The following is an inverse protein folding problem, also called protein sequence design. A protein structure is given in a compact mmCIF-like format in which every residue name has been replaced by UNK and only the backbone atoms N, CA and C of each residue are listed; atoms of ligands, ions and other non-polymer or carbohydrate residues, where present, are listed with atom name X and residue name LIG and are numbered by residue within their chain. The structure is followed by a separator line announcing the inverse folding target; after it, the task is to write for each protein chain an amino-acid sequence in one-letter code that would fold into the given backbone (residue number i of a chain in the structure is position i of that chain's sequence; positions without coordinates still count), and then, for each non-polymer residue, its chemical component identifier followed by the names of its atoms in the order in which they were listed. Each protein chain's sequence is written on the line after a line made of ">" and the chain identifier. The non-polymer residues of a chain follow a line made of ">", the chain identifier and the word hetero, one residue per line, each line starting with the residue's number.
data_IF_659628478150
#
_entry.id   IF_659628478150
#
_cell.length_a   1.000
_cell.length_b   1.000
_cell.length_c   1.000
_cell.angle_alpha   90.00
_cell.angle_beta   90.00
_cell.angle_gamma   90.00
#
_symmetry.space_group_name_H-M   'P 1'
#
loop_
_entity.id
_entity.type
_entity.pdbx_description
1 polymer ?
#
# COMPACT_ATOMS: atom_id res chain seq x y z
N UNK A 1 -33.28 -49.93 15.38
CA UNK A 1 -33.18 -49.31 15.95
C UNK A 1 -32.07 -48.20 15.53
N UNK A 2 -32.23 -47.31 14.69
CA UNK A 2 -31.20 -46.64 13.73
C UNK A 2 -30.98 -45.23 14.34
N UNK A 3 -29.56 -44.36 14.57
CA UNK A 3 -29.22 -43.53 15.07
C UNK A 3 -29.55 -42.23 13.82
N UNK A 4 -29.91 -41.48 14.22
CA UNK A 4 -30.17 -40.36 13.12
C UNK A 4 -29.15 -39.77 12.31
N UNK A 5 -29.20 -39.64 10.68
CA UNK A 5 -27.44 -39.07 10.05
C UNK A 5 -28.12 -37.50 10.09
N UNK A 6 -27.48 -36.82 10.84
CA UNK A 6 -27.89 -35.30 10.86
C UNK A 6 -26.65 -34.66 9.60
N UNK A 7 -27.70 -34.10 8.64
CA UNK A 7 -27.14 -33.52 7.82
C UNK A 7 -26.67 -32.30 7.61
N UNK A 8 -25.54 -31.63 7.67
CA UNK A 8 -25.31 -30.33 7.45
C UNK A 8 -24.95 -29.98 6.46
N UNK A 9 -25.73 -28.87 5.41
CA UNK A 9 -25.50 -27.98 4.48
C UNK A 9 -24.56 -27.02 4.61
N UNK A 10 -23.23 -27.27 4.55
CA UNK A 10 -22.36 -26.54 4.16
C UNK A 10 -22.55 -25.85 2.48
N UNK A 11 -22.86 -24.75 2.12
CA UNK A 11 -22.55 -24.08 0.59
C UNK A 11 -21.24 -23.90 0.36
N UNK A 12 -20.64 -24.61 -0.82
CA UNK A 12 -19.27 -25.25 -1.07
C UNK A 12 -18.75 -24.46 -1.96
N UNK A 13 -17.51 -23.56 -1.90
CA UNK A 13 -16.66 -23.53 -2.86
C UNK A 13 -16.24 -25.28 -3.13
N UNK A 14 -16.22 -25.55 -4.47
CA UNK A 14 -15.45 -26.87 -4.13
C UNK A 14 -13.67 -26.72 -4.64
N UNK A 15 -13.01 -27.14 -3.58
CA UNK A 15 -11.79 -27.49 -3.52
C UNK A 15 -11.29 -28.64 -3.00
N UNK A 16 -11.80 -29.37 -4.54
CA UNK A 16 -11.29 -31.09 -4.15
C UNK A 16 -9.42 -31.09 -4.01
N UNK A 17 -9.06 -31.37 -2.79
CA UNK A 17 -8.15 -31.90 -2.27
C UNK A 17 -7.83 -33.27 -2.40
N UNK A 18 -7.54 -33.65 -3.40
CA UNK A 18 -7.14 -35.37 -2.94
C UNK A 18 -5.78 -35.53 -2.44
N UNK A 19 -6.58 -36.23 -1.42
CA UNK A 19 -4.90 -36.29 -0.18
C UNK A 19 -5.33 -37.59 -0.28
N UNK A 20 -4.41 -38.41 -0.20
CA UNK A 20 -4.23 -40.18 -0.42
C UNK A 20 -3.73 -39.94 1.14
N UNK A 21 -4.85 -40.82 2.07
CA UNK A 21 -4.82 -40.94 3.67
C UNK A 21 -3.45 -42.10 4.03
N UNK A 22 -2.28 -42.30 3.44
CA UNK A 22 -1.37 -43.34 4.36
C UNK A 22 -0.06 -42.48 4.06
N UNK A 23 0.14 -41.56 4.93
CA UNK A 23 1.81 -41.13 5.51
C UNK A 23 1.99 -39.48 5.51
N UNK A 24 1.03 -38.83 6.04
CA UNK A 24 1.69 -37.38 6.33
C UNK A 24 1.70 -37.39 7.87
N UNK A 25 2.97 -37.05 7.71
CA UNK A 25 3.64 -36.74 9.24
C UNK A 25 3.21 -34.95 9.43
N UNK A 26 2.36 -34.62 10.90
CA UNK A 26 2.05 -33.97 10.88
C UNK A 26 3.22 -32.30 11.02
N UNK A 27 4.26 -32.49 10.22
CA UNK A 27 5.27 -31.81 10.33
C UNK A 27 5.60 -31.12 8.89
N UNK A 28 5.01 -31.30 7.36
CA UNK A 28 5.03 -31.50 6.38
C UNK A 28 4.02 -30.64 5.55
N UNK A 29 3.14 -29.95 6.05
CA UNK A 29 2.60 -29.26 5.56
C UNK A 29 2.85 -27.87 5.77
N UNK A 30 3.91 -27.52 5.27
CA UNK A 30 4.54 -26.33 5.36
C UNK A 30 3.77 -26.23 3.53
N UNK A 31 2.76 -25.90 3.74
CA UNK A 31 2.12 -25.36 2.25
C UNK A 31 3.41 -24.31 1.74
N UNK A 32 4.07 -24.77 0.91
CA UNK A 32 5.15 -23.63 -0.13
C UNK A 32 3.93 -22.74 -0.74
N UNK A 33 2.75 -21.81 -0.34
CA UNK A 33 2.50 -21.03 -0.44
C UNK A 33 3.77 -19.50 -0.48
N UNK A 34 4.41 -20.03 -1.93
CA UNK A 34 4.59 -18.63 -2.27
C UNK A 34 3.43 -17.62 -2.05
N UNK A 35 4.01 -16.93 -0.79
CA UNK A 35 2.67 -15.51 -0.69
C UNK A 35 3.66 -14.54 -2.16
N UNK A 36 2.92 -14.40 -3.42
CA UNK A 36 3.36 -13.60 -4.13
C UNK A 36 3.02 -12.30 -3.61
N UNK A 37 3.61 -11.38 -3.10
CA UNK A 37 2.71 -9.97 -3.02
C UNK A 37 2.00 -9.59 -3.85
N UNK A 38 1.01 -9.34 -3.57
CA UNK A 38 -0.12 -9.40 -4.76
C UNK A 38 0.37 -8.19 -5.55
N UNK A 39 0.38 -7.78 -6.61
CA UNK A 39 0.39 -6.57 -7.34
C UNK A 39 -0.60 -5.68 -7.24
N UNK A 40 -0.44 -4.10 -7.12
CA UNK A 40 -1.38 -3.17 -6.80
C UNK A 40 -1.83 -2.05 -8.43
N UNK A 41 -2.65 -1.94 -8.74
CA UNK A 41 -2.78 -1.39 -10.11
C UNK A 41 -2.81 0.33 -9.98
N UNK A 42 -2.39 0.83 -10.61
CA UNK A 42 -2.44 2.56 -10.26
C UNK A 42 -3.34 2.96 -10.02
N UNK A 43 -4.61 2.76 -10.50
CA UNK A 43 -6.27 3.36 -10.45
C UNK A 43 -6.35 2.67 -8.89
N UNK A 44 -6.26 1.54 -8.39
CA UNK A 44 -6.52 1.02 -6.78
C UNK A 44 -5.50 1.88 -6.00
N UNK A 45 -4.00 2.20 -6.20
CA UNK A 45 -3.33 2.99 -5.67
C UNK A 45 -4.44 4.76 -5.71
N UNK A 46 -4.78 5.14 -6.43
CA UNK A 46 -5.49 6.26 -6.50
C UNK A 46 -6.47 6.78 -6.01
N UNK A 47 -7.37 5.29 -5.76
CA UNK A 47 -8.72 4.96 -5.43
C UNK A 47 -8.75 4.94 -3.56
N UNK A 48 -7.61 4.52 -3.28
CA UNK A 48 -7.18 4.24 -1.79
C UNK A 48 -6.34 5.65 -1.33
N UNK A 49 -5.86 6.18 -2.00
CA UNK A 49 -5.51 7.70 -1.76
C UNK A 49 -6.92 8.22 -1.06
N UNK A 50 -7.64 8.43 -2.26
CA UNK A 50 -9.12 9.31 -2.19
C UNK A 50 -9.71 8.96 -1.06
N UNK A 51 -9.97 7.50 -0.28
CA UNK A 51 -10.30 7.50 0.77
C UNK A 51 -9.85 8.40 2.05
N UNK A 52 -8.75 8.14 2.42
CA UNK A 52 -8.19 9.06 3.10
C UNK A 52 -8.27 10.71 3.14
N UNK A 53 -8.22 11.19 1.88
CA UNK A 53 -8.69 12.57 1.96
C UNK A 53 -10.12 12.46 2.04
N UNK A 54 -11.00 11.81 1.45
CA UNK A 54 -12.69 12.22 1.74
C UNK A 54 -12.98 11.87 3.33
N UNK A 55 -12.33 10.90 3.71
CA UNK A 55 -12.39 10.70 5.34
C UNK A 55 -11.59 12.18 6.74
N UNK A 56 -10.94 12.64 5.87
CA UNK A 56 -9.79 13.42 6.78
C UNK A 56 -9.37 13.18 7.64
N UNK A 57 -8.34 12.22 7.23
CA UNK A 57 -8.00 11.02 8.59
C UNK A 57 -6.58 12.35 9.29
N UNK A 58 -6.87 12.23 10.30
CA UNK A 58 -5.63 13.23 10.84
C UNK A 58 -4.57 12.74 11.27
N UNK A 59 -3.42 13.64 10.64
CA UNK A 59 -1.98 13.35 11.02
C UNK A 59 -1.76 12.95 12.58
N UNK A 60 -0.89 11.68 12.69
CA UNK A 60 -0.66 11.21 13.45
C UNK A 60 0.39 10.12 13.72
N UNK A 61 1.48 10.11 14.14
CA UNK A 61 2.78 8.98 13.84
C UNK A 61 2.53 7.93 15.24
N UNK A 62 1.46 7.94 15.68
CA UNK A 62 1.42 7.24 16.90
C UNK A 62 -0.40 6.78 16.62
N UNK A 63 -0.76 7.11 15.64
CA UNK A 63 -2.58 6.29 15.86
C UNK A 63 -2.14 5.71 14.27
N UNK A 64 -3.29 4.83 14.47
CA UNK A 64 -3.08 3.82 13.09
C UNK A 64 -5.13 3.72 12.57
N UNK A 65 -4.87 4.08 10.86
CA UNK A 65 -5.70 4.03 10.48
C UNK A 65 -5.60 2.76 9.37
N UNK A 66 -6.58 1.34 9.47
CA UNK A 66 -6.33 0.28 8.36
C UNK A 66 -5.57 0.05 8.33
N UNK A 67 -4.44 -0.41 9.35
CA UNK A 67 -3.51 -0.83 10.53
C UNK A 67 -2.22 0.01 9.58
N UNK A 68 -2.29 1.13 9.21
CA UNK A 68 -1.14 2.33 9.16
C UNK A 68 -1.36 3.47 9.51
N UNK A 69 0.26 4.01 9.93
CA UNK A 69 0.27 5.07 10.89
C UNK A 69 -0.63 6.38 10.06
N UNK A 70 -0.95 7.15 10.91
CA UNK A 70 -1.74 8.40 9.85
C UNK A 70 -0.93 9.47 9.70
N UNK A 71 0.79 8.89 9.41
CA UNK A 71 2.15 10.08 8.88
C UNK A 71 2.08 9.77 7.24
N UNK A 72 2.73 10.41 6.97
CA UNK A 72 2.99 11.10 5.02
C UNK A 72 3.63 9.17 4.95
N UNK A 73 4.29 8.45 5.62
CA UNK A 73 5.44 7.36 4.91
C UNK A 73 3.79 5.99 5.79
N UNK A 74 3.18 5.84 6.65
CA UNK A 74 2.15 5.15 6.33
C UNK A 74 0.77 5.19 5.36
N UNK A 75 1.17 6.92 5.29
CA UNK A 75 -0.49 7.31 4.43
C UNK A 75 -0.11 6.50 3.05
N UNK A 76 1.18 6.49 2.49
CA UNK A 76 1.89 6.17 1.12
C UNK A 76 2.15 4.76 1.54
N UNK A 77 2.28 3.52 2.09
CA UNK A 77 1.89 2.43 2.53
C UNK A 77 0.47 1.61 2.14
N UNK A 78 0.08 2.63 3.09
CA UNK A 78 -1.72 2.49 2.83
C UNK A 78 -2.28 2.24 1.18
N UNK A 79 -1.70 3.41 0.68
CA UNK A 79 -2.14 3.82 -0.87
C UNK A 79 -1.25 2.49 -1.85
N UNK A 80 -0.48 2.24 -1.55
CA UNK A 80 0.50 1.30 -1.85
C UNK A 80 -0.24 -0.28 -1.58
N UNK A 81 -0.94 -0.55 -0.61
CA UNK A 81 -1.16 -2.04 -0.21
C UNK A 81 -0.07 -2.88 0.25
N UNK A 82 1.30 -1.71 1.23
CA UNK A 82 2.32 -2.55 1.35
C UNK A 82 1.94 -3.39 2.82
N UNK A 83 2.79 -3.85 3.34
CA UNK A 83 2.68 -4.73 4.44
C UNK A 83 2.33 -3.13 5.71
N UNK A 84 1.55 -3.91 6.91
CA UNK A 84 0.59 -3.28 7.81
C UNK A 84 1.82 -3.27 9.25
N UNK A 85 3.08 -4.04 8.64
CA UNK A 85 3.81 -4.54 9.99
C UNK A 85 4.10 -3.39 10.56
N UNK A 86 4.68 -3.18 11.69
CA UNK A 86 4.61 -1.54 12.30
C UNK A 86 4.21 -0.38 12.11
N UNK A 87 2.63 -0.54 11.14
CA UNK A 87 2.31 0.31 10.53
C UNK A 87 2.65 1.22 9.40
N UNK A 88 3.32 0.03 8.22
CA UNK A 88 3.76 0.42 7.58
C UNK A 88 5.24 0.68 7.26
N UNK A 89 5.62 0.92 6.10
CA UNK A 89 7.02 1.80 6.00
C UNK A 89 7.26 2.68 6.38
N UNK A 90 8.30 3.24 6.91
CA UNK A 90 8.66 4.68 7.33
C UNK A 90 9.77 4.88 6.33
N UNK A 91 9.68 6.60 5.98
CA UNK A 91 10.60 7.27 5.28
C UNK A 91 11.97 6.88 5.04
N UNK A 92 12.31 6.17 6.52
CA UNK A 92 14.03 6.00 6.11
C UNK A 92 14.26 4.66 5.16
N UNK A 93 13.11 3.52 5.47
CA UNK A 93 13.50 2.55 5.10
C UNK A 93 12.20 2.35 3.62
N UNK A 94 11.67 3.09 3.01
CA UNK A 94 10.60 3.25 2.08
C UNK A 94 11.05 2.56 0.76
N UNK A 95 12.17 3.18 0.35
CA UNK A 95 13.53 2.78 -0.54
C UNK A 95 13.92 1.17 -0.78
N UNK A 96 13.22 0.07 0.08
CA UNK A 96 13.52 -1.44 0.32
C UNK A 96 12.26 -1.80 -1.00
N UNK A 97 10.97 -0.87 -0.96
CA UNK A 97 10.00 -1.18 -1.96
C UNK A 97 9.80 -0.35 -3.32
N UNK A 98 10.72 0.73 -3.33
CA UNK A 98 10.09 1.40 -4.35
C UNK A 98 11.53 1.57 -5.15
N UNK A 99 11.72 1.88 -6.36
CA UNK A 99 12.56 2.13 -7.07
C UNK A 99 12.76 3.63 -7.59
N UNK A 100 13.65 3.87 -7.46
CA UNK A 100 13.68 5.63 -8.46
C UNK A 100 13.70 5.66 -9.69
N UNK A 101 13.15 6.79 -9.96
CA UNK A 101 12.64 6.68 -11.14
C UNK A 101 12.85 8.39 -12.39
N UNK A 102 13.36 8.27 -13.46
CA UNK A 102 13.20 10.02 -13.95
C UNK A 102 11.81 10.80 -13.74
N UNK A 103 12.22 11.94 -13.78
CA UNK A 103 10.72 12.67 -13.81
C UNK A 103 10.11 12.76 -15.00
N UNK A 104 10.06 12.37 -15.87
CA UNK A 104 9.37 11.88 -17.44
C UNK A 104 9.07 10.95 -16.90
N UNK A 105 9.28 9.99 -16.08
CA UNK A 105 8.59 8.37 -16.12
C UNK A 105 7.45 8.16 -15.16
N UNK A 106 7.21 9.67 -14.28
CA UNK A 106 6.08 9.93 -13.15
C UNK A 106 4.60 9.72 -13.41
N UNK A 107 4.10 8.64 -12.90
CA UNK A 107 2.90 8.64 -13.26
C UNK A 107 2.04 8.44 -11.94
N UNK A 108 0.34 8.88 -12.22
CA UNK A 108 -0.23 8.56 -11.04
C UNK A 108 0.00 7.28 -9.94
N UNK A 109 -0.09 7.53 -9.07
CA UNK A 109 0.54 6.42 -7.74
C UNK A 109 2.00 5.89 -7.24
N UNK A 110 2.96 7.33 -8.28
CA UNK A 110 3.79 6.87 -7.89
C UNK A 110 4.54 8.03 -6.70
N UNK A 111 5.11 8.08 -5.62
CA UNK A 111 5.43 8.85 -4.95
C UNK A 111 7.18 9.79 -5.11
N UNK A 112 6.76 11.01 -4.25
CA UNK A 112 8.14 11.71 -4.34
C UNK A 112 8.40 11.74 -2.66
N UNK A 113 9.57 11.31 -2.60
CA UNK A 113 10.62 11.12 -1.71
C UNK A 113 11.73 11.75 -1.26
N UNK A 114 11.60 11.96 -0.10
CA UNK A 114 12.86 12.12 0.90
C UNK A 114 13.27 11.28 1.71
N UNK A 115 14.16 10.73 1.93
CA UNK A 115 14.85 9.48 2.89
C UNK A 115 14.78 10.38 4.44
N UNK A 116 14.27 9.18 5.34
CA UNK A 116 14.33 10.18 6.78
C UNK A 116 13.34 11.88 7.22
N UNK A 117 12.96 12.01 5.86
CA UNK A 117 11.84 13.08 6.19
C UNK A 117 10.74 13.18 5.85
N UNK A 118 10.04 12.85 4.50
CA UNK A 118 9.06 13.09 4.00
C UNK A 118 8.90 12.45 2.33
N UNK A 119 7.51 12.35 2.72
CA UNK A 119 7.05 11.43 1.23
C UNK A 119 5.96 11.46 0.89
N UNK A 120 5.32 12.09 -0.53
CA UNK A 120 4.06 12.24 -0.87
C UNK A 120 3.68 11.35 -2.12
N UNK A 121 2.24 10.87 -2.39
CA UNK A 121 1.58 10.37 -3.52
C UNK A 121 1.91 11.49 -4.20
N UNK A 122 2.29 11.19 -5.79
CA UNK A 122 1.94 11.69 -7.30
C UNK A 122 0.65 11.28 -8.23
N UNK A 123 -0.18 12.79 -8.09
CA UNK A 123 -1.36 12.25 -8.08
C UNK A 123 -1.84 12.57 -9.89
N UNK A 124 -1.05 13.11 -10.55
CA UNK A 124 -0.68 13.65 -12.36
C UNK A 124 -0.33 14.97 -12.35
N UNK A 125 0.26 15.03 -13.33
CA UNK A 125 0.97 16.84 -13.97
C UNK A 125 -0.62 17.40 -14.16
N UNK A 126 -0.04 18.84 -13.78
CA UNK A 126 -1.10 19.71 -13.97
C UNK A 126 -0.49 20.55 -15.46
N UNK A 127 0.48 20.79 -15.06
CA UNK A 127 1.53 21.32 -15.98
C UNK A 127 2.88 20.92 -16.16
N UNK A 128 4.28 21.39 -16.65
CA UNK A 128 5.83 20.81 -16.91
C UNK A 128 6.23 21.01 -15.66
N UNK A 129 5.29 22.00 -14.58
CA UNK A 129 5.88 21.74 -13.00
C UNK A 129 4.97 21.30 -12.23
N UNK A 130 4.07 22.19 -12.03
CA UNK A 130 2.70 21.65 -10.84
C UNK A 130 2.36 20.13 -11.33
N UNK A 131 1.85 19.35 -10.16
CA UNK A 131 1.12 18.73 -10.02
C UNK A 131 0.32 17.99 -9.01
N UNK A 132 -0.79 17.11 -8.88
CA UNK A 132 -1.71 17.24 -7.84
C UNK A 132 -0.73 16.14 -7.00
N UNK A 133 -1.04 16.57 -5.59
CA UNK A 133 -0.04 16.22 -4.35
C UNK A 133 -1.42 15.23 -3.44
N UNK A 134 -1.18 14.44 -3.13
CA UNK A 134 -2.03 13.46 -1.87
C UNK A 134 -0.56 13.18 -0.57
N UNK A 135 -1.48 13.94 0.39
CA UNK A 135 -0.06 13.49 1.39
C UNK A 135 -0.92 13.88 2.81
N UNK A 136 -0.07 13.31 3.57
CA UNK A 136 -0.24 13.91 5.20
C UNK A 136 0.82 14.77 5.70
N UNK A 137 0.81 16.02 6.03
CA UNK A 137 1.68 16.59 5.81
C UNK A 137 2.41 16.87 7.22
N UNK A 138 1.92 17.20 8.49
CA UNK A 138 2.09 17.22 9.71
C UNK A 138 0.95 17.28 10.78
N UNK A 139 1.40 16.95 12.01
CA UNK A 139 0.69 17.60 12.93
C UNK A 139 0.10 18.94 12.94
N UNK A 140 -1.59 18.28 13.16
CA UNK A 140 -2.77 19.37 13.07
C UNK A 140 -3.27 19.32 11.61
N UNK A 141 -3.05 18.30 10.42
CA UNK A 141 -3.08 18.69 9.61
C UNK A 141 -3.99 17.32 9.09
N UNK A 142 -4.64 17.64 8.22
CA UNK A 142 -5.62 16.35 8.10
C UNK A 142 -4.87 15.80 6.33
N UNK A 143 -5.06 14.32 6.00
CA UNK A 143 -4.89 13.65 4.77
C UNK A 143 -5.58 14.84 3.90
N UNK A 144 -4.66 15.14 2.64
CA UNK A 144 -5.19 16.17 2.12
C UNK A 144 -4.59 15.92 0.27
N UNK A 145 -5.40 16.34 -0.94
CA UNK A 145 -5.02 16.68 -1.89
C UNK A 145 -4.87 17.82 -2.44
N UNK A 146 -3.61 18.47 -3.08
CA UNK A 146 -3.16 19.82 -3.03
C UNK A 146 -2.96 20.17 -4.21
N UNK A 147 -1.66 21.10 -4.87
CA UNK A 147 -1.06 21.06 -5.73
C UNK A 147 0.62 21.21 -5.61
N UNK A 148 1.61 20.77 -5.58
CA UNK A 148 3.16 20.98 -5.60
C UNK A 148 3.67 21.44 -6.60
N UNK A 149 4.44 22.15 -6.48
CA UNK A 149 5.62 22.15 -7.77
C UNK A 149 7.26 21.23 -7.71
N UNK A 150 7.53 20.51 -8.51
CA UNK A 150 8.29 19.36 -8.85
C UNK A 150 9.10 19.85 -8.90
N UNK A 151 9.90 20.98 -9.26
CA UNK A 151 11.38 21.71 -8.80
C UNK A 151 11.29 22.54 -7.46
N UNK A 152 10.56 22.65 -6.72
CA UNK A 152 10.56 23.08 -5.40
C UNK A 152 10.87 21.51 -5.05
N UNK A 153 10.03 20.73 -5.33
CA UNK A 153 10.51 19.09 -4.23
C UNK A 153 12.06 19.00 -4.85
N UNK A 154 12.97 18.69 -6.14
CA UNK A 154 13.89 18.15 -6.50
C UNK A 154 14.96 18.81 -5.60
N UNK A 155 14.51 20.53 -5.95
CA UNK A 155 15.84 21.60 -5.19
C UNK A 155 15.94 21.01 -3.71
N UNK A 156 15.07 20.76 -3.03
CA UNK A 156 15.14 19.99 -1.55
C UNK A 156 15.49 18.56 -1.46
N UNK A 157 16.08 18.09 -2.59
CA UNK A 157 16.35 16.72 -2.32
C UNK A 157 15.66 15.60 -2.34
N UNK A 158 14.39 15.73 -3.03
CA UNK A 158 13.31 14.58 -3.05
C UNK A 158 13.39 14.17 -4.50
N UNK A 159 13.58 12.80 -4.44
CA UNK A 159 13.38 11.96 -5.79
C UNK A 159 12.09 11.15 -6.01
N UNK A 160 11.55 11.10 -7.58
CA UNK A 160 10.58 10.20 -7.85
C UNK A 160 10.98 8.76 -7.53
N UNK A 161 9.96 8.01 -7.09
CA UNK A 161 10.13 6.59 -6.79
C UNK A 161 8.61 5.89 -7.01
N UNK A 162 9.03 4.62 -7.70
CA UNK A 162 7.95 3.76 -7.72
C UNK A 162 7.93 2.11 -6.71
N UNK A 163 6.77 2.27 -6.70
CA UNK A 163 6.43 1.19 -5.44
C UNK A 163 6.70 -0.09 -6.80
N UNK A 164 7.46 -0.91 -6.01
CA UNK A 164 8.06 -2.19 -7.03
C UNK A 164 6.63 -3.27 -7.47
N UNK A 165 5.66 -3.10 -6.74
CA UNK A 165 4.78 -3.77 -6.85
C UNK A 165 3.34 -3.58 -7.97
N UNK A 166 3.32 -2.14 -8.42
CA UNK A 166 2.55 -1.71 -9.61
C UNK A 166 2.59 -2.18 -10.53
N UNK A 167 1.46 -2.51 -10.87
CA UNK A 167 0.75 -2.96 -12.17
C UNK A 167 0.06 -1.73 -13.26
N UNK A 168 0.49 -2.06 -14.45
CA UNK A 168 -0.07 -0.89 -15.02
C UNK A 168 -1.88 -0.90 -15.57
#
# INVERSE_FOLDING_TARGET
>A
MFPFLQTLLFCSALFTINVNADNLRKDEIFLNTTFTASSITRDQIMQRAQVWVDEKVPYSQTATTDGYRQDCSGYVSYCWASSTSGGGHVTSNMQEICTKIAKGDLKKGDAILKPSQHVLLFGGWIDSDAFYEYAEHQSGDVCRKSTGSYNYFATNGYFPCRYNLVSN
#
